data_IF_033364377567
#
_entry.id   IF_033364377567
#
_cell.length_a   1.000
_cell.length_b   1.000
_cell.length_c   1.000
_cell.angle_alpha   90.00
_cell.angle_beta   90.00
_cell.angle_gamma   90.00
#
_symmetry.space_group_name_H-M   'P 1'
#
loop_
_entity.id
_entity.type
_entity.pdbx_description
1 polymer ?
#
# COMPACT_ATOMS: atom_id res chain seq x y z
N UNK A 1 -19.87 0.31 -8.02
CA UNK A 1 -19.22 0.10 -7.47
C UNK A 1 -19.03 1.29 -6.52
N UNK A 2 -19.00 0.82 -5.09
CA UNK A 2 -18.93 1.60 -4.11
C UNK A 2 -17.95 2.74 -4.78
N UNK A 3 -17.78 4.03 -4.07
CA UNK A 3 -17.08 5.43 -4.68
C UNK A 3 -15.30 4.97 -4.55
N UNK A 4 -15.48 4.85 -2.76
CA UNK A 4 -14.04 4.85 -1.79
C UNK A 4 -13.47 3.99 -2.96
N UNK A 5 -14.08 2.90 -3.66
CA UNK A 5 -12.83 1.89 -4.38
C UNK A 5 -13.38 2.25 -5.63
N UNK A 6 -14.02 3.10 -6.41
CA UNK A 6 -13.56 4.02 -7.62
C UNK A 6 -12.48 4.84 -7.51
N UNK A 7 -12.66 5.96 -6.08
CA UNK A 7 -11.43 7.35 -6.00
C UNK A 7 -10.51 6.65 -6.00
N UNK A 8 -10.33 5.44 -4.97
CA UNK A 8 -8.97 5.09 -4.78
C UNK A 8 -7.91 4.65 -5.66
N UNK A 9 -7.09 5.76 -6.22
CA UNK A 9 -5.69 5.04 -6.88
C UNK A 9 -4.66 5.32 -6.10
N UNK A 10 -3.52 5.02 -7.11
CA UNK A 10 -1.80 4.67 -6.66
C UNK A 10 -1.38 6.55 -6.99
N UNK A 11 -1.37 7.89 -6.26
CA UNK A 11 -0.86 8.92 -7.05
C UNK A 11 0.53 9.17 -6.59
N UNK A 12 1.32 9.83 -6.76
CA UNK A 12 2.70 10.24 -6.65
C UNK A 12 3.10 11.49 -6.15
N UNK A 13 1.68 12.51 -6.36
CA UNK A 13 1.60 14.32 -6.53
C UNK A 13 1.09 14.31 -5.38
N UNK A 14 2.28 13.75 -4.30
CA UNK A 14 1.42 14.46 -3.05
C UNK A 14 1.88 15.94 -2.49
N UNK A 15 1.03 16.50 -2.02
CA UNK A 15 1.59 17.82 -1.39
C UNK A 15 2.19 17.96 -0.21
N UNK A 16 3.87 18.38 -0.53
CA UNK A 16 4.80 18.43 0.50
C UNK A 16 5.00 18.94 2.07
N UNK A 17 3.66 19.94 1.87
CA UNK A 17 3.34 20.72 3.02
C UNK A 17 2.49 20.21 3.90
N UNK A 18 1.77 19.61 3.50
CA UNK A 18 -0.01 18.75 4.11
C UNK A 18 0.75 17.72 4.90
N UNK A 19 0.21 17.40 6.17
CA UNK A 19 0.48 16.94 7.38
C UNK A 19 -0.36 16.13 7.34
N UNK A 20 -0.15 14.67 8.17
CA UNK A 20 -0.62 13.76 8.24
C UNK A 20 -0.87 13.34 9.80
N UNK A 21 -2.11 13.40 10.60
CA UNK A 21 -1.51 13.56 12.31
C UNK A 21 -1.57 11.28 12.81
N UNK A 22 -1.06 11.79 14.10
CA UNK A 22 -0.49 10.32 14.71
C UNK A 22 -1.94 9.86 14.60
N UNK A 23 -3.37 10.38 14.84
CA UNK A 23 -4.90 9.46 14.84
C UNK A 23 -5.26 9.34 13.50
N UNK A 24 -5.05 10.10 12.96
CA UNK A 24 -5.85 9.77 11.41
C UNK A 24 -4.47 8.30 11.09
N UNK A 25 -3.57 8.01 11.06
CA UNK A 25 -2.50 6.99 11.24
C UNK A 25 -2.76 5.89 11.89
N UNK A 26 -3.27 6.30 12.94
CA UNK A 26 -3.99 5.32 14.21
C UNK A 26 -5.47 4.38 13.49
N UNK A 27 -6.08 5.11 12.93
CA UNK A 27 -7.37 5.00 12.29
C UNK A 27 -7.26 3.84 10.90
N UNK A 28 -5.98 4.27 10.26
CA UNK A 28 -5.66 3.53 8.78
C UNK A 28 -5.00 2.31 9.64
N UNK A 29 -4.27 2.13 10.40
CA UNK A 29 -3.77 1.24 11.17
C UNK A 29 -4.74 0.23 11.93
N UNK A 30 -5.90 0.47 12.30
CA UNK A 30 -7.07 0.01 12.72
C UNK A 30 -7.59 -1.05 11.57
N UNK A 31 -8.02 -0.10 10.56
CA UNK A 31 -8.46 -0.87 9.32
C UNK A 31 -7.74 -1.79 9.02
N UNK A 32 -6.42 -1.92 9.03
CA UNK A 32 -5.60 -3.00 8.68
C UNK A 32 -5.61 -4.02 9.85
N UNK A 33 -5.56 -3.73 10.88
CA UNK A 33 -5.94 -4.88 12.39
C UNK A 33 -7.17 -5.20 11.80
N UNK A 34 -7.90 -4.79 11.37
CA UNK A 34 -9.40 -5.50 11.14
C UNK A 34 -9.80 -6.28 10.34
N UNK A 35 -8.63 -6.07 9.24
CA UNK A 35 -8.59 -6.96 7.94
C UNK A 35 -8.69 -8.73 8.80
N UNK A 36 -9.24 -9.36 7.67
CA UNK A 36 -9.96 -10.89 7.34
C UNK A 36 -8.03 -11.84 7.41
N UNK A 37 -7.93 -12.63 8.30
CA UNK A 37 -6.92 -13.61 8.32
C UNK A 37 -7.02 -14.47 8.38
N UNK A 38 -5.81 -15.53 7.75
CA UNK A 38 -6.18 -17.01 7.62
C UNK A 38 -5.76 -17.58 9.21
N UNK A 39 -6.65 -18.08 9.85
CA UNK A 39 -6.23 -18.93 10.76
C UNK A 39 -6.17 -18.30 12.16
N UNK A 40 -6.49 -17.07 12.00
CA UNK A 40 -6.87 -16.01 13.34
C UNK A 40 -5.09 -15.96 13.80
N UNK A 41 -4.31 -15.68 12.84
CA UNK A 41 -2.34 -15.62 13.53
C UNK A 41 -2.33 -14.71 13.22
N UNK A 42 -2.94 -13.68 12.54
CA UNK A 42 -2.75 -12.17 12.46
C UNK A 42 -1.14 -11.89 12.25
N UNK A 43 -0.60 -12.62 10.92
CA UNK A 43 0.87 -12.32 11.16
C UNK A 43 1.29 -10.82 10.39
N UNK A 44 0.24 -9.86 10.10
CA UNK A 44 0.78 -8.58 9.51
C UNK A 44 1.59 -7.73 11.05
N UNK A 45 2.56 -7.08 10.35
CA UNK A 45 2.94 -6.34 11.06
C UNK A 45 3.50 -4.61 10.44
N UNK A 46 3.61 -3.87 11.17
CA UNK A 46 3.68 -2.28 10.87
C UNK A 46 4.74 -1.66 11.66
N UNK A 47 5.82 -1.01 10.74
CA UNK A 47 6.62 0.09 11.08
C UNK A 47 6.08 1.47 10.21
N UNK A 48 6.13 2.41 11.33
CA UNK A 48 5.38 3.64 10.78
C UNK A 48 6.29 4.58 10.82
N UNK A 49 6.61 5.42 10.12
CA UNK A 49 7.37 6.72 9.90
C UNK A 49 6.44 8.12 9.73
N UNK A 50 6.08 8.80 10.47
CA UNK A 50 5.46 10.03 9.67
C UNK A 50 6.41 11.19 9.19
N UNK A 51 6.25 11.81 8.38
CA UNK A 51 7.75 12.80 7.58
C UNK A 51 8.04 13.75 8.43
N UNK A 52 9.67 13.91 8.82
CA UNK A 52 9.90 14.46 9.94
C UNK A 52 10.64 13.52 11.16
N UNK A 53 10.24 12.59 10.98
CA UNK A 53 10.92 11.35 12.29
C UNK A 53 11.83 10.47 11.52
N UNK A 54 12.72 10.07 12.47
CA UNK A 54 13.82 9.67 11.77
C UNK A 54 13.64 7.98 11.27
N UNK A 55 12.44 7.50 11.71
CA UNK A 55 11.55 6.15 10.85
C UNK A 55 10.89 6.09 9.46
N UNK A 56 10.67 7.59 8.90
CA UNK A 56 10.53 8.29 7.93
C UNK A 56 11.72 8.24 7.07
N UNK A 57 12.60 8.53 7.87
CA UNK A 57 14.01 8.84 7.20
C UNK A 57 14.62 7.66 6.74
N UNK A 58 14.40 6.45 7.53
CA UNK A 58 15.08 5.03 7.11
C UNK A 58 14.34 4.76 6.01
N UNK A 59 12.73 4.26 6.31
CA UNK A 59 12.13 4.03 5.13
C UNK A 59 11.83 4.61 3.76
N UNK A 60 12.21 5.92 3.63
CA UNK A 60 12.44 6.66 2.62
C UNK A 60 13.85 6.70 1.83
N UNK A 61 14.67 6.14 2.91
CA UNK A 61 16.41 5.69 1.93
C UNK A 61 16.05 3.81 1.63
N UNK A 62 15.59 3.79 2.01
CA UNK A 62 15.01 2.28 1.54
C UNK A 62 14.70 1.95 0.31
N UNK A 63 13.93 2.62 -0.07
CA UNK A 63 13.19 3.23 -1.62
C UNK A 63 14.05 2.67 -2.67
N UNK A 64 13.69 2.30 -3.49
CA UNK A 64 14.24 2.18 -4.62
C UNK A 64 14.12 3.21 -5.79
N UNK A 65 14.83 3.60 -7.03
CA UNK A 65 14.98 4.72 -7.38
C UNK A 65 13.70 5.18 -8.12
N UNK A 66 13.00 4.41 -8.82
CA UNK A 66 11.56 4.56 -8.64
C UNK A 66 10.72 5.05 -8.04
N UNK A 67 10.87 5.12 -7.19
CA UNK A 67 9.78 5.61 -5.66
C UNK A 67 10.42 6.89 -4.77
N UNK A 68 11.90 6.92 -5.10
CA UNK A 68 13.05 8.07 -3.99
C UNK A 68 12.23 9.44 -4.52
N UNK A 69 12.00 9.94 -6.16
CA UNK A 69 11.88 10.80 -6.61
C UNK A 69 10.26 11.53 -6.11
N UNK A 70 9.32 10.89 -5.78
CA UNK A 70 8.40 11.41 -4.99
C UNK A 70 7.58 11.36 -3.89
N UNK A 71 8.44 9.92 -3.44
CA UNK A 71 7.39 9.13 -2.06
C UNK A 71 8.07 9.76 -1.03
N UNK A 72 9.16 10.75 -0.58
CA UNK A 72 9.73 11.42 0.16
C UNK A 72 8.38 12.65 0.56
N UNK A 73 7.64 13.17 -0.47
CA UNK A 73 6.76 13.59 -0.12
C UNK A 73 5.07 13.40 0.17
N UNK A 74 5.29 12.01 0.81
CA UNK A 74 4.23 11.69 1.39
C UNK A 74 4.27 12.28 3.02
N UNK A 75 3.27 12.12 3.65
CA UNK A 75 2.78 12.75 5.09
C UNK A 75 3.31 11.43 5.98
N UNK A 76 2.90 10.13 5.67
CA UNK A 76 3.50 8.79 5.84
C UNK A 76 4.19 8.00 5.06
N UNK A 77 4.95 7.30 5.55
CA UNK A 77 5.32 6.01 5.39
C UNK A 77 5.01 4.61 6.17
N UNK A 78 4.34 3.35 5.45
CA UNK A 78 4.16 2.67 6.64
C UNK A 78 4.97 0.59 5.64
N UNK A 79 5.83 0.57 6.83
CA UNK A 79 6.31 -0.84 6.23
C UNK A 79 5.88 -2.01 6.47
N UNK A 80 5.06 -2.13 5.76
CA UNK A 80 4.63 -3.63 5.70
C UNK A 80 5.49 -5.21 6.02
N UNK A 81 4.65 -5.80 7.06
CA UNK A 81 5.49 -7.37 7.41
C UNK A 81 4.81 -8.19 7.62
N UNK A 82 5.18 -9.02 6.83
CA UNK A 82 4.29 -10.51 7.24
C UNK A 82 5.12 -11.75 7.45
N UNK A 83 4.37 -12.83 7.76
CA UNK A 83 5.06 -13.60 8.08
C UNK A 83 6.24 -14.61 7.51
N UNK A 84 7.36 -15.21 7.58
CA UNK A 84 8.59 -15.82 6.57
C UNK A 84 8.69 -17.11 6.96
N UNK A 85 7.57 -17.84 7.47
CA UNK A 85 7.79 -18.96 7.61
C UNK A 85 8.03 -20.35 6.60
N UNK A 86 9.54 -20.17 6.87
CA UNK A 86 10.37 -21.36 5.91
C UNK A 86 10.00 -22.54 6.07
N UNK A 87 9.27 -23.23 7.23
CA UNK A 87 9.06 -24.61 7.62
C UNK A 87 7.42 -24.78 7.66
N UNK A 88 6.78 -23.61 7.12
CA UNK A 88 4.87 -23.65 7.27
C UNK A 88 4.82 -23.14 5.62
N UNK A 89 4.90 -23.62 4.31
CA UNK A 89 4.25 -22.73 3.63
C UNK A 89 2.86 -22.61 3.84
N UNK A 90 1.78 -22.80 4.26
CA UNK A 90 0.25 -22.05 4.50
C UNK A 90 0.86 -21.13 4.86
N UNK A 91 1.45 -20.83 5.98
CA UNK A 91 1.84 -19.31 6.74
C UNK A 91 2.79 -18.37 6.18
N UNK A 92 3.21 -19.07 5.04
CA UNK A 92 4.13 -18.32 4.07
C UNK A 92 2.95 -17.88 3.35
N UNK A 93 2.42 -18.14 2.29
CA UNK A 93 1.35 -18.21 1.40
C UNK A 93 0.23 -17.30 1.54
N UNK A 94 -0.52 -17.63 2.74
CA UNK A 94 -1.60 -16.86 3.52
C UNK A 94 -1.45 -15.71 4.39
N UNK A 95 -0.27 -15.68 4.79
CA UNK A 95 0.39 -14.42 5.65
C UNK A 95 0.31 -13.22 4.06
N UNK A 96 0.87 -13.36 2.84
CA UNK A 96 0.88 -12.52 1.56
C UNK A 96 -0.42 -11.82 1.36
N UNK A 97 -1.14 -13.06 1.44
CA UNK A 97 -2.84 -12.60 1.22
C UNK A 97 -3.43 -11.88 2.12
N UNK A 98 -3.11 -12.08 3.43
CA UNK A 98 -3.54 -11.63 4.60
C UNK A 98 -2.95 -9.91 4.74
N UNK A 99 -1.73 -9.97 4.08
CA UNK A 99 -1.15 -8.48 3.66
C UNK A 99 -1.59 -7.59 3.13
N UNK A 100 -2.11 -8.32 1.69
CA UNK A 100 -2.73 -7.71 0.88
C UNK A 100 -4.36 -7.59 0.81
N UNK A 101 -5.03 -8.03 1.65
CA UNK A 101 -6.42 -7.82 2.52
C UNK A 101 -5.80 -6.69 3.58
N UNK A 102 -5.07 -6.65 4.73
CA UNK A 102 -4.32 -5.62 5.34
C UNK A 102 -4.33 -3.69 4.49
N UNK A 103 -3.87 -4.28 3.54
CA UNK A 103 -3.05 -2.78 2.72
C UNK A 103 -4.04 -2.75 2.07
N UNK A 104 -5.28 -3.27 1.43
CA UNK A 104 -6.38 -2.96 0.44
C UNK A 104 -7.54 -1.73 2.00
N UNK A 105 -7.71 -2.15 2.80
CA UNK A 105 -8.55 -1.78 4.03
C UNK A 105 -7.78 -0.64 4.35
N UNK A 106 -6.45 -0.59 4.73
CA UNK A 106 -5.88 0.72 5.03
C UNK A 106 -6.20 1.74 3.73
N UNK A 107 -6.11 1.33 2.98
CA UNK A 107 -6.37 2.18 1.58
C UNK A 107 -7.44 2.63 1.24
N UNK A 108 -8.56 1.75 1.81
CA UNK A 108 -10.14 2.17 1.62
C UNK A 108 -10.06 3.32 2.48
N UNK A 109 -9.41 3.01 3.74
CA UNK A 109 -10.08 3.79 4.88
C UNK A 109 -9.09 5.16 4.64
N UNK A 110 -8.21 5.02 4.20
CA UNK A 110 -7.20 6.41 3.93
C UNK A 110 -7.85 7.05 3.04
N UNK A 111 -8.67 6.68 1.99
CA UNK A 111 -9.48 7.65 0.87
C UNK A 111 -10.24 8.26 1.49
N UNK A 112 -11.05 7.66 2.54
CA UNK A 112 -12.39 7.80 3.48
C UNK A 112 -12.07 9.43 3.94
N UNK A 113 -10.92 9.57 4.58
CA UNK A 113 -10.46 10.56 5.00
C UNK A 113 -9.74 11.57 4.43
N UNK A 114 -9.62 11.42 2.92
CA UNK A 114 -9.07 12.12 2.34
C UNK A 114 -7.58 11.82 1.93
N UNK A 115 -7.17 10.97 2.33
CA UNK A 115 -5.87 10.60 1.79
C UNK A 115 -5.54 9.94 1.15
N UNK A 116 -4.40 9.67 0.53
CA UNK A 116 -4.22 9.27 -0.65
C UNK A 116 -2.73 7.72 -0.78
N UNK A 117 -3.65 6.63 -0.96
CA UNK A 117 -2.69 5.78 -0.69
C UNK A 117 -1.96 4.79 -1.81
N UNK A 118 -0.76 4.71 -1.39
CA UNK A 118 0.14 4.12 -2.55
C UNK A 118 1.26 3.26 -2.09
N UNK A 119 0.46 1.51 -2.34
CA UNK A 119 1.47 0.76 -1.90
C UNK A 119 2.42 0.50 -3.18
N UNK A 120 4.01 0.44 -2.26
CA UNK A 120 5.13 0.28 -3.14
C UNK A 120 5.63 -1.53 -2.81
N UNK A 121 5.94 -2.23 -4.15
CA UNK A 121 6.91 -3.02 -3.85
C UNK A 121 8.56 -2.60 -4.69
N UNK A 122 8.52 -1.69 -4.51
CA UNK A 122 10.14 -1.26 -5.15
C UNK A 122 10.90 -0.47 -4.43
N UNK A 123 11.36 -1.01 -3.05
CA UNK A 123 12.09 -0.94 -2.43
C UNK A 123 13.31 -1.71 -1.91
N UNK A 124 14.18 -1.79 -1.06
CA UNK A 124 15.23 -2.79 -0.93
C UNK A 124 14.98 -3.55 0.86
N UNK A 125 14.07 -4.59 0.65
CA UNK A 125 13.62 -5.18 1.56
C UNK A 125 14.87 -5.67 2.76
N UNK A 126 15.99 -5.71 2.07
CA UNK A 126 17.25 -6.10 3.08
C UNK A 126 17.37 -5.06 3.78
N UNK A 127 17.86 -3.95 2.87
CA UNK A 127 18.00 -2.73 3.99
C UNK A 127 17.42 -2.25 4.79
N UNK A 128 16.44 -2.33 4.64
CA UNK A 128 14.82 -2.25 5.42
C UNK A 128 14.48 -2.99 6.35
N UNK A 129 15.01 -4.35 6.25
CA UNK A 129 15.21 -5.64 7.15
C UNK A 129 16.26 -5.04 8.45
N UNK A 130 17.56 -4.59 8.17
CA UNK A 130 18.67 -4.69 8.42
C UNK A 130 18.10 -2.97 9.67
N UNK A 131 17.83 -2.06 8.71
CA UNK A 131 17.49 -0.38 9.52
C UNK A 131 16.50 -0.69 10.48
N UNK A 132 15.69 -1.82 10.44
CA UNK A 132 14.90 -1.78 11.58
C UNK A 132 14.65 -3.16 12.77
N UNK A 133 15.97 -3.94 12.20
CA UNK A 133 15.83 -4.78 13.30
C UNK A 133 14.99 -6.06 12.83
N UNK A 134 14.22 -6.10 11.71
CA UNK A 134 13.04 -7.32 11.70
C UNK A 134 13.12 -8.68 11.45
N UNK A 135 12.75 -9.18 12.44
CA UNK A 135 13.44 -10.42 12.84
C UNK A 135 13.37 -11.27 11.29
N UNK A 136 14.46 -12.46 11.56
CA UNK A 136 14.04 -13.82 10.66
C UNK A 136 12.63 -14.30 9.60
N UNK A 137 11.81 -14.56 10.66
CA UNK A 137 10.34 -14.97 10.59
C UNK A 137 9.38 -13.94 10.07
N UNK A 138 9.95 -12.68 10.08
CA UNK A 138 8.87 -11.72 9.26
C UNK A 138 9.89 -11.62 7.45
N UNK A 139 8.91 -10.98 7.04
CA UNK A 139 9.47 -10.20 5.77
C UNK A 139 8.89 -9.52 5.13
N UNK A 140 9.49 -8.38 5.01
CA UNK A 140 9.12 -6.79 4.48
C UNK A 140 8.60 -6.93 3.53
N UNK A 141 7.23 -6.88 3.05
CA UNK A 141 7.05 -6.42 1.57
C UNK A 141 6.06 -5.59 0.79
N UNK A 142 5.37 -4.51 1.68
CA UNK A 142 5.29 -3.08 0.85
C UNK A 142 5.80 -2.17 1.90
N UNK A 143 5.90 -0.78 1.04
CA UNK A 143 6.02 -0.03 2.14
C UNK A 143 4.74 1.04 1.12
N UNK A 144 3.84 1.55 1.96
CA UNK A 144 2.63 2.03 1.92
C UNK A 144 2.79 3.13 2.30
N UNK A 145 2.99 4.38 0.73
CA UNK A 145 3.05 5.70 1.28
C UNK A 145 1.71 6.09 1.28
N UNK A 146 1.43 7.40 2.13
CA UNK A 146 -0.07 8.02 2.69
C UNK A 146 0.24 9.24 2.23
N UNK A 147 -0.19 10.17 1.97
CA UNK A 147 -0.07 11.39 1.57
C UNK A 147 -1.70 12.43 0.89
N UNK A 148 -1.61 13.56 1.41
CA UNK A 148 -2.98 14.30 0.67
C UNK A 148 -2.67 14.71 -0.55
N UNK A 149 -3.25 14.60 -1.50
CA UNK A 149 -2.55 15.46 -2.91
C UNK A 149 -2.73 16.87 -3.50
N UNK A 150 -1.44 17.37 -3.61
CA UNK A 150 -1.47 18.68 -4.28
C UNK A 150 -2.76 19.22 -5.09
N UNK A 151 -2.83 20.37 -4.35
CA UNK A 151 -3.97 20.86 -4.98
C UNK A 151 -3.82 21.56 -6.34
N UNK A 152 -2.42 22.15 -6.57
CA UNK A 152 -1.54 22.42 -8.15
C UNK A 152 -0.94 21.47 -8.47
N UNK A 153 -1.43 20.71 -9.51
CA UNK A 153 -0.44 19.78 -10.04
C UNK A 153 0.59 20.32 -10.94
N UNK A 154 0.62 21.51 -11.05
CA UNK A 154 1.79 22.57 -12.14
C UNK A 154 2.90 22.86 -10.83
N UNK A 155 2.97 22.57 -10.06
CA UNK A 155 3.94 22.84 -9.28
C UNK A 155 5.13 21.43 -8.97
N UNK A 156 3.98 20.45 -9.09
CA UNK A 156 4.92 18.79 -9.10
C UNK A 156 6.16 18.81 -10.20
N UNK A 157 6.57 17.96 -9.82
CA UNK A 157 7.55 17.25 -10.85
C UNK A 157 6.73 16.63 -11.60
N UNK A 158 7.41 17.38 -13.23
CA UNK A 158 6.79 17.22 -14.81
C UNK A 158 6.50 15.50 -14.64
N UNK A 159 7.52 14.39 -14.35
CA UNK A 159 7.75 13.17 -14.32
C UNK A 159 6.26 12.85 -13.65
N UNK A 160 5.85 13.52 -12.16
CA UNK A 160 4.92 13.15 -11.61
C UNK A 160 3.82 13.37 -11.97
N UNK A 161 4.10 14.67 -12.70
CA UNK A 161 2.64 15.04 -13.46
C UNK A 161 1.78 13.74 -14.65
N UNK A 162 3.02 13.95 -15.32
CA UNK A 162 2.98 12.91 -16.59
C UNK A 162 2.43 11.47 -15.94
N UNK A 163 2.92 10.46 -15.23
CA UNK A 163 2.27 9.46 -14.42
C UNK A 163 1.25 9.55 -13.63
N UNK A 164 0.92 10.80 -13.38
CA UNK A 164 -0.59 10.77 -12.72
C UNK A 164 -1.44 10.87 -13.39
N UNK A 165 -1.01 11.46 -14.67
CA UNK A 165 -2.36 12.09 -15.75
C UNK A 165 -2.90 10.82 -16.59
N UNK A 166 -2.04 9.41 -16.43
CA UNK A 166 -2.74 8.13 -17.60
C UNK A 166 -3.86 7.80 -16.82
N UNK A 167 -4.59 7.38 -17.80
CA UNK A 167 -6.27 6.66 -17.21
C UNK A 167 -5.95 5.42 -16.95
N UNK A 168 -6.77 5.21 -16.14
CA UNK A 168 -6.51 3.92 -15.14
C UNK A 168 -7.26 2.81 -15.83
N UNK A 169 -7.14 1.91 -16.60
CA UNK A 169 -7.26 0.87 -17.11
C UNK A 169 -6.87 -0.49 -16.56
N UNK A 170 -8.39 -1.56 -16.67
CA UNK A 170 -8.48 -2.67 -16.28
C UNK A 170 -9.07 -3.54 -17.40
N UNK A 171 -8.61 -4.46 -17.28
CA UNK A 171 -9.21 -5.71 -18.18
C UNK A 171 -10.96 -5.88 -18.29
N UNK A 172 -11.67 -6.25 -19.13
CA UNK A 172 -12.69 -6.26 -18.91
C UNK A 172 -13.29 -7.24 -18.13
N UNK A 173 -14.12 -7.41 -16.92
CA UNK A 173 -14.85 -8.53 -16.53
C UNK A 173 -14.99 -10.08 -17.17
N UNK A 174 -15.20 -10.17 -18.72
CA UNK A 174 -14.99 -11.40 -19.30
C UNK A 174 -13.84 -11.80 -19.81
N UNK A 175 -12.88 -11.04 -19.24
CA UNK A 175 -11.28 -11.53 -19.42
C UNK A 175 -10.72 -12.36 -18.10
N UNK A 176 -11.41 -12.10 -16.60
CA UNK A 176 -10.84 -12.24 -15.36
C UNK A 176 -12.07 -12.91 -14.53
N UNK A 177 -13.45 -13.16 -15.25
CA UNK A 177 -14.20 -14.01 -14.27
C UNK A 177 -15.22 -14.89 -14.92
N UNK A 178 -14.86 -16.24 -14.43
CA UNK A 178 -15.45 -17.21 -15.39
C UNK A 178 -16.39 -17.57 -14.48
N UNK A 179 -17.00 -18.97 -15.25
CA UNK A 179 -18.35 -19.52 -15.08
C UNK A 179 -18.18 -21.08 -15.65
N UNK A 180 -18.19 -22.10 -14.67
CA UNK A 180 -17.83 -23.70 -15.32
C UNK A 180 -16.80 -24.14 -15.85
N UNK A 181 -16.08 -23.48 -16.88
CA UNK A 181 -14.57 -23.32 -16.92
C UNK A 181 -13.53 -22.61 -16.74
N UNK A 182 -12.60 -22.49 -17.18
CA UNK A 182 -11.24 -21.45 -17.11
C UNK A 182 -11.34 -20.99 -18.49
N UNK A 183 -11.89 -19.47 -18.76
CA UNK A 183 -11.68 -19.06 -20.06
C UNK A 183 -13.55 -18.82 -20.78
N UNK A 184 -14.00 -19.63 -19.79
CA UNK A 184 -15.75 -19.14 -19.99
C UNK A 184 -16.26 -18.23 -19.30
N UNK A 185 -16.81 -16.98 -19.89
CA UNK A 185 -16.99 -15.31 -19.06
C UNK A 185 -17.87 -15.77 -18.64
N UNK A 186 -18.12 -15.55 -17.27
CA UNK A 186 -18.83 -15.36 -16.53
C UNK A 186 -20.04 -14.24 -16.42
N UNK A 187 -21.30 -14.50 -17.29
CA UNK A 187 -22.73 -13.84 -17.67
C UNK A 187 -23.72 -13.73 -16.61
N UNK A 188 -24.15 -12.86 -16.30
CA UNK A 188 -25.29 -13.07 -15.45
C UNK A 188 -26.30 -13.04 -16.15
N UNK A 189 -27.49 -13.82 -15.99
CA UNK A 189 -28.54 -14.60 -16.55
C UNK A 189 -29.06 -13.05 -16.51
N UNK A 190 -30.07 -12.83 -17.84
CA UNK A 190 -31.06 -11.32 -18.08
C UNK A 190 -32.03 -12.23 -17.34
#
# INVERSE_FOLDING_TARGET
MHELIEERWSARGYDPDATISAEEITDILEAGRWAPTWGRIQPVRFIVGLRGDATFEQLAAALNRGNKGWAPSAGALILVCTSDAADDAKLHDYGAVDLGLAVAQMSIQAVSMGINPHPMAGFDASAARTAFDVPADKRPMVILALGRLADDPTLLDPDVTDRDSQPRERLPLSEIAFAGRWGEPFTAAK
#
